data_IF_320357308809
#
_entry.id   IF_320357308809
#
_cell.length_a   1.000
_cell.length_b   1.000
_cell.length_c   1.000
_cell.angle_alpha   90.00
_cell.angle_beta   90.00
_cell.angle_gamma   90.00
#
_symmetry.space_group_name_H-M   'P 1'
#
loop_
_entity.id
_entity.type
_entity.pdbx_description
1 polymer ?
#
# COMPACT_ATOMS: atom_id res chain seq x y z
N UNK A 1 -18.23 23.38 -24.29
CA UNK A 1 -16.81 23.16 -24.06
C UNK A 1 -15.96 24.28 -22.93
N UNK A 2 -15.73 23.66 -22.18
CA UNK A 2 -15.08 24.97 -21.23
C UNK A 2 -13.77 25.67 -21.61
N UNK A 3 -13.50 26.80 -21.75
CA UNK A 3 -12.55 27.87 -22.21
C UNK A 3 -11.68 28.40 -21.07
N UNK A 4 -10.69 27.79 -20.65
CA UNK A 4 -9.59 28.48 -19.75
C UNK A 4 -8.91 29.12 -20.25
N UNK A 5 -8.26 30.55 -19.03
CA UNK A 5 -7.45 31.24 -19.23
C UNK A 5 -5.94 30.35 -19.94
N UNK A 6 -5.93 29.39 -19.54
CA UNK A 6 -4.68 28.62 -19.78
C UNK A 6 -4.73 28.50 -21.17
N UNK A 7 -5.45 27.61 -21.68
CA UNK A 7 -5.86 27.29 -23.28
C UNK A 7 -6.06 28.79 -24.18
N UNK A 8 -6.17 29.72 -23.88
CA UNK A 8 -6.37 31.11 -24.18
C UNK A 8 -4.88 31.51 -24.34
N UNK A 9 -4.09 31.42 -23.56
CA UNK A 9 -3.04 32.62 -23.14
C UNK A 9 -1.73 31.07 -24.02
N UNK A 10 -1.73 29.75 -23.84
CA UNK A 10 -1.45 28.76 -24.79
C UNK A 10 -1.26 28.85 -26.52
N UNK A 11 -2.25 29.41 -26.45
CA UNK A 11 -2.37 29.29 -28.05
C UNK A 11 -2.96 31.31 -28.25
N UNK A 12 -2.61 32.48 -27.55
CA UNK A 12 -2.76 33.23 -28.20
C UNK A 12 -1.39 34.08 -28.46
N UNK A 13 -0.28 33.59 -27.87
CA UNK A 13 0.99 33.84 -28.27
C UNK A 13 1.71 33.46 -29.96
N UNK A 14 0.75 32.41 -30.38
CA UNK A 14 1.10 31.85 -31.48
C UNK A 14 -0.07 32.65 -32.80
N UNK A 15 -0.77 33.35 -32.48
CA UNK A 15 -1.97 33.69 -33.39
C UNK A 15 -2.07 35.39 -33.31
N UNK A 16 -2.03 35.67 -32.25
CA UNK A 16 -2.32 37.09 -31.90
C UNK A 16 -3.69 37.54 -32.67
N UNK A 17 -4.47 36.83 -32.64
CA UNK A 17 -5.75 36.96 -33.17
C UNK A 17 -6.83 37.63 -32.70
N UNK A 18 -7.18 38.85 -32.96
CA UNK A 18 -8.06 39.64 -32.62
C UNK A 18 -9.69 39.11 -32.31
N UNK A 19 -9.69 37.97 -33.03
CA UNK A 19 -11.11 37.49 -32.89
C UNK A 19 -10.82 35.96 -32.71
N UNK A 20 -11.83 35.85 -31.44
CA UNK A 20 -11.95 34.45 -30.88
C UNK A 20 -13.46 33.61 -31.45
N UNK A 21 -13.27 32.74 -32.31
CA UNK A 21 -14.79 32.34 -32.49
C UNK A 21 -15.21 30.90 -31.70
N UNK A 22 -15.84 31.12 -30.85
CA UNK A 22 -16.20 29.91 -30.35
C UNK A 22 -17.70 28.68 -30.91
N UNK A 23 -17.84 27.72 -30.07
CA UNK A 23 -18.77 26.97 -30.46
C UNK A 23 -20.14 27.45 -29.66
N UNK A 24 -21.51 27.37 -29.89
CA UNK A 24 -22.78 26.87 -29.04
C UNK A 24 -22.68 26.41 -28.08
N UNK A 25 -23.29 27.25 -26.74
CA UNK A 25 -22.54 26.59 -25.50
C UNK A 25 -21.45 26.56 -24.76
N UNK A 26 -20.46 27.50 -25.12
CA UNK A 26 -19.12 27.34 -24.50
C UNK A 26 -19.38 28.03 -23.37
N UNK A 27 -18.46 27.58 -22.44
CA UNK A 27 -18.61 28.23 -20.54
C UNK A 27 -17.37 28.74 -20.46
N UNK A 28 -17.09 30.08 -21.07
CA UNK A 28 -15.96 31.07 -20.49
C UNK A 28 -15.39 31.17 -18.81
N UNK A 29 -14.28 30.71 -18.71
CA UNK A 29 -13.92 30.77 -17.42
C UNK A 29 -13.56 31.75 -17.07
N UNK A 30 -13.87 32.58 -15.57
CA UNK A 30 -13.90 34.54 -15.04
C UNK A 30 -12.31 34.53 -15.47
N UNK A 31 -11.42 33.62 -15.25
CA UNK A 31 -10.16 34.33 -15.27
C UNK A 31 -9.70 34.67 -16.72
N UNK A 32 -10.20 33.84 -17.73
CA UNK A 32 -10.08 33.67 -19.12
C UNK A 32 -11.48 35.06 -20.03
N UNK A 33 -12.30 35.50 -19.12
CA UNK A 33 -12.95 36.65 -19.35
C UNK A 33 -12.08 37.75 -19.28
N UNK A 34 -11.56 37.76 -18.30
CA UNK A 34 -10.50 38.75 -17.12
C UNK A 34 -9.50 38.76 -18.53
N UNK A 35 -8.81 38.17 -19.33
CA UNK A 35 -7.68 37.88 -20.33
C UNK A 35 -8.45 38.51 -21.52
N UNK A 36 -9.52 37.93 -21.58
CA UNK A 36 -10.17 38.30 -23.04
C UNK A 36 -10.25 39.99 -23.20
N UNK A 37 -10.86 40.82 -22.14
CA UNK A 37 -11.10 42.08 -21.71
C UNK A 37 -9.81 42.31 -21.90
N UNK A 38 -8.62 42.15 -21.28
CA UNK A 38 -7.02 42.90 -20.67
C UNK A 38 -6.32 42.87 -22.18
N UNK A 39 -6.76 41.76 -23.02
CA UNK A 39 -6.11 42.10 -24.49
C UNK A 39 -6.86 42.57 -25.32
N UNK A 40 -8.26 42.87 -25.23
CA UNK A 40 -9.10 43.43 -26.52
C UNK A 40 -9.46 42.43 -27.45
N UNK A 41 -10.16 41.36 -26.75
CA UNK A 41 -10.16 40.17 -27.93
C UNK A 41 -11.24 40.37 -27.88
N UNK A 42 -11.70 40.15 -29.49
CA UNK A 42 -13.47 39.80 -29.40
C UNK A 42 -13.74 38.36 -29.57
N UNK A 43 -15.35 37.99 -28.96
CA UNK A 43 -15.80 36.86 -28.85
C UNK A 43 -16.79 36.58 -30.09
N UNK A 44 -16.70 35.74 -31.11
CA UNK A 44 -17.92 35.80 -31.81
C UNK A 44 -18.24 34.17 -31.54
N UNK A 45 -19.45 33.76 -31.28
CA UNK A 45 -20.54 32.93 -31.22
C UNK A 45 -20.49 32.53 -32.62
N UNK A 46 -20.29 30.87 -33.17
CA UNK A 46 -20.82 30.62 -34.48
C UNK A 46 -22.34 30.10 -34.28
N UNK A 47 -23.18 30.98 -35.20
CA UNK A 47 -24.25 30.13 -35.89
C UNK A 47 -25.24 31.17 -35.09
N UNK A 48 -25.44 32.16 -34.61
CA UNK A 48 -26.50 33.38 -34.58
C UNK A 48 -25.73 34.95 -34.07
N UNK A 49 -26.80 35.83 -35.09
CA UNK A 49 -26.18 37.39 -35.52
C UNK A 49 -25.77 37.99 -34.06
N UNK A 50 -25.52 39.72 -34.26
CA UNK A 50 -25.19 40.52 -33.19
C UNK A 50 -26.36 40.34 -32.44
N UNK A 51 -26.35 40.68 -30.85
CA UNK A 51 -26.90 41.05 -30.25
C UNK A 51 -25.99 41.94 -28.92
N UNK A 52 -26.66 43.01 -28.99
CA UNK A 52 -25.99 44.34 -28.57
C UNK A 52 -25.79 44.08 -27.03
N UNK A 53 -25.00 44.49 -25.86
CA UNK A 53 -24.60 43.83 -24.82
C UNK A 53 -25.11 45.09 -23.74
N UNK A 54 -26.02 46.50 -24.45
CA UNK A 54 -25.78 47.63 -23.33
C UNK A 54 -27.51 47.97 -23.42
N UNK A 55 -28.54 47.22 -23.32
CA UNK A 55 -29.84 48.13 -22.93
C UNK A 55 -30.64 46.83 -21.91
N UNK A 56 -30.83 47.60 -21.05
CA UNK A 56 -31.45 46.92 -19.85
C UNK A 56 -32.84 47.66 -19.32
N UNK A 57 -34.59 46.92 -20.38
CA UNK A 57 -35.50 47.87 -19.89
C UNK A 57 -36.47 46.03 -19.25
N UNK A 58 -37.18 46.31 -18.28
CA UNK A 58 -38.96 46.79 -18.61
C UNK A 58 -39.22 46.79 -16.87
N UNK A 59 -39.60 48.20 -16.30
CA UNK A 59 -41.10 48.25 -15.56
C UNK A 59 -42.10 47.07 -14.61
N UNK A 60 -42.23 46.99 -13.16
CA UNK A 60 -43.29 48.13 -13.21
C UNK A 60 -43.34 48.31 -11.80
N UNK A 61 -43.83 48.84 -10.64
CA UNK A 61 -45.04 49.89 -10.63
C UNK A 61 -45.38 49.33 -9.30
N UNK A 62 -45.47 49.65 -7.99
CA UNK A 62 -46.26 50.47 -7.41
C UNK A 62 -46.09 51.17 -6.09
N UNK A 63 -46.71 52.16 -5.94
CA UNK A 63 -47.46 52.62 -4.46
C UNK A 63 -46.58 53.24 -3.21
N UNK A 64 -46.52 54.42 -2.79
CA UNK A 64 -47.00 55.54 -3.30
C UNK A 64 -47.07 56.51 -2.21
N UNK A 65 -46.62 57.66 -1.64
CA UNK A 65 -46.53 58.78 -1.07
C UNK A 65 -46.46 58.86 0.64
N UNK A 66 -45.67 59.96 1.37
CA UNK A 66 -44.98 61.20 1.22
C UNK A 66 -44.77 61.50 2.60
N UNK A 67 -43.86 62.78 2.68
CA UNK A 67 -43.60 64.20 3.51
C UNK A 67 -43.65 63.51 4.92
N UNK A 68 -41.57 63.98 5.23
CA UNK A 68 -41.57 65.35 5.49
C UNK A 68 -40.83 65.39 7.20
N UNK A 69 -40.02 66.17 7.52
CA UNK A 69 -39.31 67.14 8.36
C UNK A 69 -38.89 66.20 9.59
N UNK A 70 -37.69 67.01 9.84
CA UNK A 70 -37.09 68.00 9.94
C UNK A 70 -35.75 68.20 11.30
N UNK A 71 -34.51 68.63 11.53
CA UNK A 71 -33.77 69.10 11.84
C UNK A 71 -33.48 68.91 13.39
N UNK A 72 -32.06 68.68 13.60
CA UNK A 72 -31.60 69.30 14.98
C UNK A 72 -31.72 68.68 16.23
N UNK A 73 -30.83 68.19 17.10
CA UNK A 73 -29.38 68.58 17.07
C UNK A 73 -29.15 67.77 18.68
N UNK A 74 -27.37 67.85 18.62
CA UNK A 74 -26.53 67.76 19.86
C UNK A 74 -26.99 67.38 21.43
N UNK A 75 -26.23 65.88 21.55
CA UNK A 75 -25.37 66.31 22.72
C UNK A 75 -24.80 64.42 23.15
N UNK A 76 -23.43 63.96 23.43
CA UNK A 76 -23.27 62.95 23.92
C UNK A 76 -22.61 62.89 25.81
N UNK A 77 -22.43 62.42 26.42
CA UNK A 77 -22.42 61.11 26.04
C UNK A 77 -22.21 59.76 27.61
N UNK A 78 -22.67 58.99 27.61
CA UNK A 78 -22.47 57.70 28.52
C UNK A 78 -23.51 56.60 28.16
N UNK A 79 -22.69 55.57 27.99
CA UNK A 79 -22.55 54.27 29.07
C UNK A 79 -21.46 52.99 27.87
N UNK A 80 -20.40 52.58 28.71
CA UNK A 80 -19.92 51.29 27.74
C UNK A 80 -20.42 50.32 28.50
N UNK A 81 -20.38 49.37 27.31
CA UNK A 81 -20.83 48.23 27.04
C UNK A 81 -22.26 47.61 27.10
N UNK A 82 -22.25 47.61 25.37
CA UNK A 82 -23.42 46.76 24.65
C UNK A 82 -23.22 46.79 23.16
N UNK A 83 -21.97 47.41 22.67
CA UNK A 83 -21.74 47.73 21.23
C UNK A 83 -21.04 46.71 20.21
N UNK A 84 -20.80 45.15 20.60
CA UNK A 84 -19.92 44.77 20.05
C UNK A 84 -20.82 43.22 19.06
N UNK A 85 -22.28 43.32 19.98
CA UNK A 85 -23.11 42.52 19.38
C UNK A 85 -23.88 42.80 17.99
N UNK A 86 -24.02 43.82 18.40
CA UNK A 86 -24.91 44.96 16.97
C UNK A 86 -24.19 45.55 15.85
N UNK A 87 -23.06 45.43 15.74
CA UNK A 87 -21.96 46.06 15.32
C UNK A 87 -21.71 44.89 13.62
N UNK A 88 -22.13 43.59 14.22
CA UNK A 88 -21.46 42.65 13.25
C UNK A 88 -22.90 42.18 12.63
N UNK A 89 -24.09 42.21 13.02
CA UNK A 89 -25.21 41.90 12.07
C UNK A 89 -25.60 42.77 11.29
N UNK A 90 -25.36 44.16 11.13
CA UNK A 90 -25.58 45.46 10.24
C UNK A 90 -24.16 45.58 9.37
N UNK A 91 -23.38 44.45 8.88
CA UNK A 91 -22.13 44.68 8.41
C UNK A 91 -23.05 43.78 6.91
N UNK A 92 -23.83 42.96 7.19
CA UNK A 92 -24.04 42.37 6.02
C UNK A 92 -25.23 42.79 4.98
N UNK A 93 -25.52 43.67 4.80
CA UNK A 93 -26.68 44.31 4.24
C UNK A 93 -25.65 46.21 3.60
N UNK A 94 -25.90 46.33 2.24
CA UNK A 94 -25.45 47.17 1.41
C UNK A 94 -24.29 47.42 1.71
N UNK A 95 -22.77 46.06 0.46
CA UNK A 95 -22.08 47.67 -0.03
C UNK A 95 -22.56 47.09 -1.54
N UNK A 96 -23.39 47.95 -2.25
CA UNK A 96 -23.56 47.87 -3.71
C UNK A 96 -22.23 48.56 -4.32
N UNK A 97 -21.90 47.73 -4.77
CA UNK A 97 -20.10 48.20 -5.39
C UNK A 97 -20.82 48.54 -6.97
N UNK A 98 -20.39 50.07 -7.00
CA UNK A 98 -20.67 51.03 -8.09
C UNK A 98 -19.27 50.74 -8.49
N UNK A 99 -19.16 50.47 -10.16
CA UNK A 99 -17.70 50.01 -10.67
C UNK A 99 -17.11 48.61 -10.92
N UNK A 100 -17.33 48.46 -12.26
CA UNK A 100 -17.00 47.03 -12.57
C UNK A 100 -15.90 46.71 -12.53
N UNK A 101 -15.22 46.41 -11.28
CA UNK A 101 -13.77 46.11 -11.50
C UNK A 101 -13.77 45.44 -10.05
N UNK A 102 -13.55 43.80 -9.96
CA UNK A 102 -13.78 43.30 -8.04
C UNK A 102 -12.15 43.60 -7.74
N UNK A 103 -12.70 44.21 -6.32
CA UNK A 103 -11.39 44.05 -5.36
C UNK A 103 -10.48 42.66 -5.98
N UNK A 104 -9.22 43.09 -5.80
CA UNK A 104 -8.20 41.57 -5.86
C UNK A 104 -8.29 41.16 -4.22
N UNK A 105 -8.96 41.07 -3.25
CA UNK A 105 -8.62 40.40 -2.29
C UNK A 105 -10.10 39.31 -2.01
N UNK A 106 -11.23 40.07 -3.02
CA UNK A 106 -12.32 39.03 -3.15
C UNK A 106 -12.36 38.36 -4.07
N UNK A 107 -13.20 37.35 -3.91
CA UNK A 107 -13.47 35.88 -4.32
C UNK A 107 -14.86 35.54 -5.04
N UNK A 108 -15.04 35.20 -5.78
CA UNK A 108 -16.71 34.41 -5.58
C UNK A 108 -16.79 33.01 -5.31
N UNK A 109 -17.33 32.95 -4.00
CA UNK A 109 -18.00 31.57 -3.34
C UNK A 109 -18.87 31.05 -4.19
N UNK A 110 -20.03 31.54 -5.12
CA UNK A 110 -20.55 31.23 -5.68
C UNK A 110 -21.08 32.04 -6.56
N UNK A 111 -21.98 31.61 -7.75
CA UNK A 111 -22.65 32.83 -8.85
C UNK A 111 -23.08 33.90 -7.95
N UNK A 112 -22.89 35.04 -7.93
CA UNK A 112 -23.57 36.36 -7.55
C UNK A 112 -23.17 36.22 -5.94
N UNK A 113 -22.41 34.94 -5.36
CA UNK A 113 -21.69 35.29 -3.65
C UNK A 113 -20.35 36.40 -3.98
N UNK A 114 -19.75 37.30 -3.30
CA UNK A 114 -18.58 37.95 -3.28
C UNK A 114 -18.11 37.91 -1.64
N UNK A 115 -16.92 36.79 -2.06
CA UNK A 115 -16.57 36.94 -0.14
C UNK A 115 -15.00 37.55 -0.09
N UNK A 116 -14.65 37.57 0.97
CA UNK A 116 -13.39 37.64 0.79
C UNK A 116 -12.18 36.48 1.00
N UNK A 117 -10.73 36.74 0.24
CA UNK A 117 -10.43 35.20 0.02
C UNK A 117 -9.62 34.80 1.32
N UNK A 118 -9.92 35.28 2.42
CA UNK A 118 -10.01 34.59 3.69
C UNK A 118 -11.35 33.78 4.65
N UNK A 119 -12.28 33.61 3.34
CA UNK A 119 -13.56 33.04 3.95
C UNK A 119 -13.22 31.22 4.41
N UNK A 120 -13.84 30.89 5.13
CA UNK A 120 -13.32 29.68 5.77
C UNK A 120 -13.77 28.73 4.44
N UNK A 121 -14.67 28.87 3.81
CA UNK A 121 -14.58 27.87 2.78
C UNK A 121 -13.92 27.93 1.72
N UNK A 122 -13.63 29.05 1.47
CA UNK A 122 -12.56 29.16 0.49
C UNK A 122 -10.83 28.23 1.23
N UNK A 123 -10.87 28.63 1.68
CA UNK A 123 -9.69 28.40 2.84
C UNK A 123 -9.86 26.89 2.56
N UNK A 124 -11.26 25.42 2.92
CA UNK A 124 -11.25 24.83 2.99
C UNK A 124 -11.34 23.76 1.55
N UNK A 125 -11.64 24.88 0.33
CA UNK A 125 -11.54 24.32 -1.07
C UNK A 125 -9.81 24.32 -1.55
N UNK A 126 -9.37 25.30 -0.76
CA UNK A 126 -8.37 25.32 -1.32
C UNK A 126 -7.19 24.50 -1.05
N UNK A 127 -7.54 23.65 0.58
CA UNK A 127 -6.96 22.33 1.22
C UNK A 127 -7.40 21.64 0.47
N UNK A 128 -8.64 20.92 0.34
CA UNK A 128 -8.95 19.88 -0.47
C UNK A 128 -8.42 19.70 -1.68
N UNK A 129 -8.32 20.39 -2.43
CA UNK A 129 -7.53 20.76 -3.89
C UNK A 129 -6.39 20.49 -3.47
N UNK A 130 -5.55 21.43 -3.02
CA UNK A 130 -3.87 20.60 -2.35
C UNK A 130 -4.02 19.43 -2.17
N UNK A 131 -4.89 18.37 -0.95
CA UNK A 131 -4.88 17.32 -0.51
C UNK A 131 -5.03 16.38 -2.17
N UNK A 132 -5.47 17.25 -3.12
CA UNK A 132 -5.86 16.10 -4.39
C UNK A 132 -4.36 15.86 -5.06
N UNK A 133 -3.80 17.23 -4.87
CA UNK A 133 -2.39 17.11 -5.72
C UNK A 133 -1.63 15.74 -4.87
N UNK A 134 -1.34 16.32 -3.63
CA UNK A 134 -0.75 15.18 -2.96
C UNK A 134 -1.56 13.83 -3.30
N UNK A 135 -2.55 13.56 -3.08
CA UNK A 135 -3.41 12.22 -3.85
C UNK A 135 -2.07 11.69 -5.25
N UNK A 136 -1.80 12.42 -6.08
CA UNK A 136 -1.28 12.65 -7.42
C UNK A 136 0.38 11.86 -6.91
N UNK A 137 0.71 13.09 -6.68
CA UNK A 137 2.21 12.67 -6.16
C UNK A 137 2.70 11.68 -5.04
N UNK A 138 1.55 10.94 -4.55
CA UNK A 138 1.64 9.66 -3.93
C UNK A 138 1.58 8.62 -5.15
N UNK A 139 0.92 8.91 -5.60
CA UNK A 139 0.21 7.77 -7.16
C UNK A 139 1.69 7.96 -7.90
N UNK A 140 2.26 8.67 -8.04
CA UNK A 140 3.41 8.50 -8.93
C UNK A 140 4.58 7.92 -7.76
N UNK A 141 5.00 8.11 -6.53
CA UNK A 141 5.84 7.85 -5.71
C UNK A 141 5.73 6.18 -5.51
N UNK A 142 3.98 5.67 -5.54
CA UNK A 142 3.47 4.29 -5.60
C UNK A 142 4.26 3.73 -6.80
N UNK A 143 3.87 4.26 -7.71
CA UNK A 143 4.56 3.98 -9.01
C UNK A 143 6.20 3.16 -9.34
N UNK A 144 6.69 4.09 -8.78
CA UNK A 144 7.76 4.08 -8.83
C UNK A 144 8.41 2.68 -7.72
N UNK A 145 7.46 2.38 -6.98
CA UNK A 145 7.99 1.50 -6.13
C UNK A 145 6.67 0.20 -5.78
N UNK A 146 6.64 0.16 -7.02
CA UNK A 146 5.57 -0.98 -7.45
C UNK A 146 4.84 -1.47 -7.19
N UNK A 147 3.94 -0.21 -6.40
CA UNK A 147 2.57 -0.29 -5.37
C UNK A 147 1.10 -0.21 -6.22
N UNK A 148 1.17 -1.15 -7.24
CA UNK A 148 -0.38 -1.31 -7.94
C UNK A 148 -1.24 -1.06 -8.03
N UNK A 149 -1.51 -1.82 -6.40
CA UNK A 149 -2.73 -1.91 -5.73
C UNK A 149 -3.13 -0.68 -5.08
N UNK A 150 -2.02 0.07 -4.14
CA UNK A 150 -2.09 0.98 -3.66
C UNK A 150 -2.73 2.01 -4.70
N UNK A 151 -2.01 2.12 -5.95
CA UNK A 151 -2.41 3.26 -6.69
C UNK A 151 -3.75 2.84 -6.92
N UNK A 152 -4.49 1.91 -7.30
CA UNK A 152 -6.32 1.84 -7.52
C UNK A 152 -6.31 2.21 -6.31
N UNK A 153 -6.38 1.88 -5.22
CA UNK A 153 -7.04 2.58 -3.94
C UNK A 153 -6.99 3.70 -3.56
N UNK A 154 -5.75 4.63 -4.36
CA UNK A 154 -6.15 5.98 -4.18
C UNK A 154 -6.63 7.09 -5.22
N UNK A 155 -7.20 5.53 -6.24
CA UNK A 155 -7.67 6.51 -7.53
C UNK A 155 -9.29 6.72 -7.22
N UNK A 156 -9.86 5.57 -6.25
CA UNK A 156 -11.42 5.68 -5.35
C UNK A 156 -11.17 6.70 -4.70
N UNK A 157 -10.07 7.07 -4.06
CA UNK A 157 -10.29 8.26 -3.06
C UNK A 157 -10.13 9.78 -3.19
N UNK A 158 -9.26 10.09 -4.64
CA UNK A 158 -9.52 10.69 -5.24
C UNK A 158 -10.73 11.01 -6.03
N UNK A 159 -11.43 9.82 -6.51
CA UNK A 159 -12.74 10.43 -7.09
C UNK A 159 -13.50 10.53 -6.04
N UNK A 160 -13.83 10.20 -4.75
CA UNK A 160 -14.62 10.50 -3.30
C UNK A 160 -14.36 12.07 -3.04
N UNK A 161 -12.59 12.40 -3.37
CA UNK A 161 -12.43 14.32 -3.12
C UNK A 161 -13.07 14.80 -4.01
N UNK A 162 -13.15 14.67 -4.92
CA UNK A 162 -13.50 15.39 -6.31
C UNK A 162 -15.30 15.27 -6.28
N UNK A 163 -15.61 14.46 -5.64
CA UNK A 163 -17.15 14.54 -5.31
C UNK A 163 -17.71 15.53 -3.77
N UNK A 164 -16.90 15.02 -2.61
CA UNK A 164 -17.00 16.13 -1.69
C UNK A 164 -16.85 17.58 -1.89
N UNK A 165 -15.86 18.01 -2.85
CA UNK A 165 -16.01 19.34 -3.85
C UNK A 165 -17.19 19.34 -4.36
N UNK A 166 -17.92 18.82 -5.45
CA UNK A 166 -19.02 18.74 -5.95
C UNK A 166 -20.31 19.20 -5.16
N UNK A 167 -20.02 18.01 -4.48
CA UNK A 167 -21.09 18.85 -3.35
C UNK A 167 -21.53 19.55 -2.30
N UNK A 168 -19.95 20.34 -2.30
CA UNK A 168 -19.97 21.65 -1.54
C UNK A 168 -20.31 22.72 -2.27
N UNK A 169 -19.71 22.57 -3.69
CA UNK A 169 -20.13 23.58 -4.25
C UNK A 169 -21.89 24.02 -5.11
N UNK A 170 -22.03 22.93 -4.80
CA UNK A 170 -23.41 22.56 -5.35
C UNK A 170 -24.36 22.79 -4.05
N UNK A 171 -23.64 22.57 -2.79
CA UNK A 171 -25.00 22.29 -1.69
C UNK A 171 -25.40 21.52 -1.71
N UNK A 172 -25.32 20.20 -2.12
CA UNK A 172 -26.43 18.70 -2.35
C UNK A 172 -25.64 18.32 -1.18
N UNK A 173 -26.49 17.55 -0.08
CA UNK A 173 -26.08 16.38 0.47
C UNK A 173 -24.94 15.67 -0.27
N UNK A 174 -24.11 15.24 0.55
CA UNK A 174 -22.72 14.16 0.25
C UNK A 174 -23.49 12.80 0.88
N UNK A 175 -23.52 11.68 -0.28
CA UNK A 175 -23.38 10.21 0.31
C UNK A 175 -22.64 9.05 -0.37
N UNK A 176 -22.32 8.75 0.54
CA UNK A 176 -21.24 7.55 -0.32
C UNK A 176 -21.84 6.09 0.47
N UNK A 177 -21.50 5.07 -0.66
CA UNK A 177 -21.46 3.82 0.50
C UNK A 177 -20.80 3.07 0.70
N UNK A 178 -19.42 3.21 -0.05
CA UNK A 178 -18.62 2.55 -0.06
C UNK A 178 -16.91 2.91 -0.22
N UNK A 179 -15.74 2.82 0.31
CA UNK A 179 -14.74 3.32 -0.08
C UNK A 179 -13.60 1.76 -0.05
N UNK A 180 -13.07 1.50 -0.77
CA UNK A 180 -12.36 0.12 -1.34
C UNK A 180 -13.09 -0.97 -1.02
N UNK A 181 -14.48 -1.13 -1.32
CA UNK A 181 -15.12 -2.61 -0.99
C UNK A 181 -16.07 -2.21 0.63
N UNK A 182 -15.20 -1.04 1.51
CA UNK A 182 -15.38 -1.48 3.17
C UNK A 182 -16.77 -0.09 2.97
N UNK A 183 -17.72 -0.43 3.90
CA UNK A 183 -18.60 0.71 4.40
C UNK A 183 -18.02 1.67 5.58
N UNK A 184 -18.77 3.08 5.59
CA UNK A 184 -18.02 4.10 6.62
C UNK A 184 -17.79 3.22 8.05
N UNK A 185 -19.11 2.06 8.70
CA UNK A 185 -18.78 1.42 10.05
C UNK A 185 -17.84 0.26 9.65
N UNK A 186 -17.40 -0.56 8.70
CA UNK A 186 -16.59 -0.98 8.44
C UNK A 186 -14.97 -0.65 8.41
N UNK A 187 -14.88 0.28 7.65
CA UNK A 187 -13.63 1.12 8.17
C UNK A 187 -13.40 1.70 9.07
N UNK A 188 -14.23 1.88 10.48
CA UNK A 188 -14.43 2.54 11.61
C UNK A 188 -13.88 1.50 12.02
N UNK A 189 -14.55 0.04 12.38
CA UNK A 189 -14.22 -0.65 12.84
C UNK A 189 -12.78 -1.68 12.45
N UNK A 190 -12.11 -1.69 11.79
CA UNK A 190 -10.88 -1.90 11.17
C UNK A 190 -9.89 -1.23 11.27
N UNK A 191 -10.14 0.43 11.65
CA UNK A 191 -8.97 1.39 11.88
C UNK A 191 -8.78 1.31 13.73
N UNK A 192 -10.01 1.39 14.46
CA UNK A 192 -9.72 0.91 16.07
C UNK A 192 -9.33 -0.27 16.18
N UNK A 193 -9.25 -1.43 15.10
CA UNK A 193 -8.78 -2.77 15.79
C UNK A 193 -7.99 -3.67 15.14
N UNK A 194 -6.56 -2.99 14.75
CA UNK A 194 -5.84 -3.48 13.89
C UNK A 194 -5.15 -4.12 14.44
N UNK A 195 -5.33 -4.94 15.61
CA UNK A 195 -4.53 -6.33 15.99
C UNK A 195 -5.30 -7.29 15.09
N UNK A 196 -6.78 -7.10 15.36
CA UNK A 196 -7.59 -8.32 14.67
C UNK A 196 -7.72 -8.21 13.83
N UNK A 197 -7.47 -7.14 12.71
CA UNK A 197 -7.64 -7.53 10.88
C UNK A 197 -6.42 -7.49 10.51
N UNK A 198 -5.13 -7.30 10.85
CA UNK A 198 -3.59 -7.06 10.69
C UNK A 198 -2.73 -7.51 11.18
N UNK A 199 -3.14 -7.93 12.35
CA UNK A 199 -1.89 -8.40 13.34
C UNK A 199 -0.92 -7.68 13.57
N UNK A 200 -0.86 -6.37 13.97
CA UNK A 200 -0.17 -5.74 14.45
C UNK A 200 -0.95 -4.41 15.43
N UNK A 201 -0.12 -4.37 16.37
CA UNK A 201 -0.55 -3.22 17.70
C UNK A 201 -0.31 -2.22 17.09
N UNK A 202 -1.35 -0.89 17.70
CA UNK A 202 -0.73 0.31 17.44
C UNK A 202 0.10 0.71 18.14
N UNK A 203 1.14 1.26 17.33
CA UNK A 203 2.16 1.51 17.03
C UNK A 203 3.11 3.17 16.75
N UNK A 204 3.84 3.95 17.70
CA UNK A 204 4.11 5.05 16.96
C UNK A 204 4.66 4.99 15.79
N UNK A 205 4.56 6.38 15.07
CA UNK A 205 5.47 5.82 13.30
C UNK A 205 6.71 6.12 13.63
N UNK A 206 7.78 4.88 13.01
CA UNK A 206 8.69 4.65 12.96
C UNK A 206 9.68 4.92 11.24
N UNK A 207 10.97 5.10 11.32
CA UNK A 207 11.48 4.94 10.23
C UNK A 207 11.45 3.28 9.63
N UNK A 208 11.24 2.67 10.50
CA UNK A 208 11.36 1.28 10.37
C UNK A 208 10.15 0.45 9.52
N UNK A 209 9.10 1.44 9.83
CA UNK A 209 8.18 0.66 8.86
C UNK A 209 8.17 0.72 7.39
N UNK A 210 9.25 1.79 7.05
CA UNK A 210 9.51 1.90 5.55
C UNK A 210 8.52 3.17 4.68
N UNK A 211 9.11 3.78 3.68
CA UNK A 211 8.96 4.93 3.03
C UNK A 211 7.49 4.68 2.57
N UNK A 212 6.42 3.81 2.43
CA UNK A 212 4.91 3.49 1.88
C UNK A 212 4.43 3.80 3.04
N UNK A 213 4.39 3.21 4.30
CA UNK A 213 3.89 3.36 5.01
C UNK A 213 4.23 4.73 5.98
N UNK A 214 5.59 5.29 6.03
CA UNK A 214 5.63 6.48 5.93
C UNK A 214 4.61 7.85 4.90
N UNK A 215 4.58 7.27 3.99
CA UNK A 215 3.60 8.67 2.61
C UNK A 215 2.27 7.99 2.72
N UNK A 216 1.69 7.08 3.19
CA UNK A 216 0.09 6.77 3.68
C UNK A 216 -0.24 7.31 5.06
N UNK A 217 0.78 7.63 6.19
CA UNK A 217 0.81 8.37 7.45
C UNK A 217 0.78 9.91 7.17
N UNK A 218 1.46 10.33 5.99
CA UNK A 218 1.51 11.56 5.55
C UNK A 218 -0.11 12.22 5.09
N UNK A 219 -0.34 11.62 4.02
CA UNK A 219 -1.42 11.50 3.42
C UNK A 219 -2.85 11.67 4.63
N UNK A 220 -2.79 10.93 5.73
CA UNK A 220 -3.50 10.45 6.76
C UNK A 220 -3.39 12.12 7.41
N UNK A 221 -2.72 12.12 7.61
CA UNK A 221 -2.53 13.72 8.60
C UNK A 221 -2.78 14.78 7.70
N UNK A 222 -2.58 15.11 6.37
CA UNK A 222 -3.01 15.64 5.53
C UNK A 222 -4.54 15.52 5.44
N UNK A 223 -5.31 14.55 5.36
CA UNK A 223 -6.70 14.30 5.21
C UNK A 223 -7.47 14.93 6.55
N UNK A 224 -6.57 14.65 7.69
CA UNK A 224 -7.47 15.51 8.88
C UNK A 224 -6.74 16.59 9.05
N UNK A 225 -5.93 17.62 8.23
CA UNK A 225 -5.87 19.10 7.88
C UNK A 225 -6.94 19.16 7.48
N UNK A 226 -7.10 18.66 6.26
CA UNK A 226 -8.78 19.17 5.33
C UNK A 226 -10.03 19.00 6.46
N UNK A 227 -10.31 17.94 6.91
CA UNK A 227 -11.22 17.98 8.03
C UNK A 227 -11.30 19.59 8.77
N UNK A 228 -10.04 19.77 9.69
CA UNK A 228 -10.32 20.70 10.10
C UNK A 228 -10.56 22.25 9.59
N UNK A 229 -9.94 22.44 8.66
CA UNK A 229 -10.54 23.52 7.63
C UNK A 229 -11.72 23.16 7.13
N UNK A 230 -12.51 21.81 6.81
CA UNK A 230 -14.26 21.89 7.01
C UNK A 230 -14.44 22.21 7.79
N UNK A 231 -14.30 21.79 9.26
CA UNK A 231 -15.09 21.92 10.64
C UNK A 231 -14.83 23.55 10.47
N UNK A 232 -13.66 24.17 10.00
CA UNK A 232 -14.28 25.94 10.60
C UNK A 232 -14.71 26.77 9.23
N UNK A 233 -15.05 25.84 8.35
CA UNK A 233 -16.05 26.17 7.28
C UNK A 233 -17.52 25.85 7.26
N UNK A 234 -17.91 24.80 8.29
CA UNK A 234 -19.16 24.51 8.30
C UNK A 234 -19.89 24.48 9.84
N UNK A 235 -18.65 24.36 10.76
CA UNK A 235 -19.01 24.46 12.42
C UNK A 235 -19.12 25.77 13.05
N UNK A 236 -20.26 26.45 13.70
CA UNK A 236 -20.44 27.45 13.94
C UNK A 236 -19.97 27.66 15.61
N UNK A 237 -19.71 28.80 16.36
CA UNK A 237 -19.38 29.41 17.51
C UNK A 237 -19.87 27.94 18.66
N UNK A 238 -20.95 27.67 18.51
CA UNK A 238 -21.84 26.66 19.43
C UNK A 238 -21.37 25.82 19.26
N UNK A 239 -20.71 24.77 18.15
CA UNK A 239 -20.40 23.37 17.50
C UNK A 239 -21.38 23.13 16.92
N UNK A 240 -22.63 23.64 16.52
CA UNK A 240 -23.73 23.24 14.88
C UNK A 240 -23.14 23.28 13.91
N UNK A 241 -22.73 21.59 13.49
CA UNK A 241 -22.68 21.77 11.92
C UNK A 241 -23.52 21.62 11.11
N UNK A 242 -23.25 22.49 9.99
CA UNK A 242 -24.33 22.56 8.65
C UNK A 242 -23.94 21.77 7.30
N UNK A 243 -22.64 21.25 7.60
CA UNK A 243 -22.25 19.95 6.82
C UNK A 243 -21.69 18.67 7.69
N UNK A 244 -22.69 17.93 8.42
CA UNK A 244 -22.17 16.53 8.60
C UNK A 244 -21.37 15.60 7.98
N UNK A 245 -22.37 15.84 6.82
CA UNK A 245 -21.90 14.52 5.72
C UNK A 245 -20.66 15.05 5.31
N UNK A 246 -19.75 16.31 5.27
CA UNK A 246 -18.65 16.73 4.40
C UNK A 246 -17.70 15.38 5.44
N UNK A 247 -17.77 16.45 7.36
CA UNK A 247 -16.92 15.88 8.10
C UNK A 247 -17.27 14.63 8.30
N UNK A 248 -17.53 13.97 8.05
CA UNK A 248 -18.33 12.48 8.41
C UNK A 248 -17.46 11.69 7.66
N UNK A 249 -17.21 12.02 6.25
CA UNK A 249 -16.76 11.17 4.99
C UNK A 249 -14.95 11.60 5.75
N UNK A 250 -14.94 12.92 5.63
CA UNK A 250 -13.22 13.18 5.66
C UNK A 250 -12.79 12.39 7.06
N UNK A 251 -13.95 12.47 8.16
CA UNK A 251 -12.97 11.60 9.24
C UNK A 251 -13.09 10.09 8.59
N UNK A 252 -13.95 9.59 8.20
CA UNK A 252 -13.80 7.88 7.73
C UNK A 252 -12.51 8.32 6.43
N UNK A 253 -12.21 9.12 6.18
CA UNK A 253 -11.65 8.81 5.12
C UNK A 253 -9.67 9.38 5.97
N UNK A 254 -9.64 9.56 7.13
CA UNK A 254 -8.59 9.63 7.99
C UNK A 254 -7.98 7.98 8.38
N UNK A 255 -9.53 7.17 8.57
CA UNK A 255 -9.75 5.63 8.75
C UNK A 255 -8.87 5.00 7.92
N UNK A 256 -9.52 5.07 6.51
CA UNK A 256 -9.51 4.49 5.53
C UNK A 256 -7.74 4.75 5.07
N UNK A 257 -7.23 5.70 5.35
CA UNK A 257 -5.54 5.78 5.01
C UNK A 257 -4.80 5.05 6.15
N UNK A 258 -5.44 4.53 7.81
CA UNK A 258 -4.64 4.30 8.53
C UNK A 258 -4.94 2.80 7.81
N UNK A 259 -5.85 2.42 7.74
CA UNK A 259 -5.81 0.90 7.23
C UNK A 259 -4.70 0.79 6.35
N UNK A 260 -4.63 1.34 4.69
CA UNK A 260 -3.95 1.05 4.07
C UNK A 260 -2.33 1.33 4.60
N UNK A 261 -2.10 1.96 5.40
CA UNK A 261 -0.68 1.77 6.57
C UNK A 261 -0.44 0.62 7.49
N UNK A 262 -1.92 0.12 7.64
CA UNK A 262 -1.90 -0.97 8.23
C UNK A 262 -1.43 -2.39 7.34
N UNK A 263 -2.16 -2.50 6.55
CA UNK A 263 -2.27 -3.48 5.01
C UNK A 263 -0.43 -3.50 4.80
N UNK A 264 -0.15 -2.13 4.12
CA UNK A 264 1.45 -2.01 3.39
C UNK A 264 2.49 -2.45 5.14
N UNK A 265 2.03 -2.48 6.11
CA UNK A 265 2.84 -3.01 7.55
C UNK A 265 3.00 -4.35 7.64
N UNK A 266 1.78 -4.67 7.15
CA UNK A 266 1.46 -6.77 7.76
C UNK A 266 2.18 -7.04 6.44
N UNK A 267 2.02 -6.66 4.97
CA UNK A 267 3.16 -6.97 4.05
C UNK A 267 4.57 -7.87 4.20
N UNK A 268 5.40 -6.32 5.19
CA UNK A 268 6.27 -6.35 5.48
C UNK A 268 6.73 -7.21 5.98
N UNK A 269 5.73 -7.28 7.19
CA UNK A 269 6.10 -8.41 8.39
C UNK A 269 5.60 -9.83 7.82
N UNK A 270 4.79 -9.84 6.68
CA UNK A 270 5.15 -11.37 5.92
C UNK A 270 5.63 -11.81 5.38
N UNK A 271 6.20 -11.12 4.77
CA UNK A 271 7.75 -10.74 3.90
C UNK A 271 8.66 -11.12 4.51
N UNK A 272 8.77 -10.72 5.65
CA UNK A 272 9.95 -11.16 7.06
C UNK A 272 9.76 -12.52 7.77
N UNK A 273 8.70 -13.31 7.24
CA UNK A 273 8.17 -14.77 7.63
C UNK A 273 8.59 -15.59 6.34
N UNK A 274 10.08 -15.53 5.74
CA UNK A 274 10.16 -16.37 4.64
C UNK A 274 10.64 -17.39 5.66
N UNK A 275 9.79 -18.58 5.06
CA UNK A 275 10.04 -20.19 5.42
C UNK A 275 11.92 -20.59 4.87
N UNK A 276 12.67 -20.04 6.38
CA UNK A 276 14.10 -20.79 6.03
C UNK A 276 14.15 -22.05 6.46
N UNK A 277 14.76 -23.25 5.72
CA UNK A 277 15.58 -24.60 6.50
C UNK A 277 16.55 -24.13 6.82
N UNK A 278 17.49 -24.57 7.52
CA UNK A 278 18.86 -24.72 7.75
C UNK A 278 19.47 -25.94 6.78
N UNK A 279 20.65 -25.40 5.84
CA UNK A 279 21.31 -26.14 4.31
C UNK A 279 22.26 -27.52 5.57
N UNK A 280 21.82 -28.71 5.28
CA UNK A 280 22.91 -29.68 5.86
C UNK A 280 23.83 -30.43 4.52
N UNK A 281 24.71 -30.52 4.23
CA UNK A 281 25.13 -31.24 3.40
C UNK A 281 25.96 -32.65 3.96
N UNK A 282 25.67 -33.49 3.10
CA UNK A 282 25.85 -34.95 3.40
C UNK A 282 27.44 -35.45 2.34
N UNK A 283 28.24 -35.72 2.77
CA UNK A 283 29.11 -36.81 2.56
C UNK A 283 29.03 -37.75 2.25
N UNK A 284 29.83 -38.59 1.61
CA UNK A 284 29.24 -40.24 1.62
C UNK A 284 29.39 -40.71 3.02
N UNK A 285 28.46 -41.90 3.43
CA UNK A 285 28.90 -42.55 4.85
C UNK A 285 27.38 -43.87 4.68
N UNK A 286 27.58 -44.45 6.02
CA UNK A 286 26.88 -45.70 5.92
C UNK A 286 26.33 -46.04 6.90
N UNK A 287 24.83 -46.57 6.88
CA UNK A 287 24.41 -46.53 8.29
C UNK A 287 24.34 -48.48 8.48
N UNK A 288 24.58 -49.06 9.75
CA UNK A 288 24.63 -50.02 9.69
C UNK A 288 23.61 -50.84 9.81
N UNK A 289 23.34 -52.19 10.06
CA UNK A 289 22.62 -52.94 11.11
C UNK A 289 23.60 -53.53 12.33
N UNK A 290 22.73 -54.13 12.73
CA UNK A 290 23.31 -54.58 14.11
C UNK A 290 24.20 -55.60 14.01
N UNK A 291 23.78 -57.04 12.64
CA UNK A 291 24.47 -57.86 12.16
C UNK A 291 25.73 -57.63 11.14
N UNK A 292 25.54 -56.36 10.69
CA UNK A 292 26.75 -56.65 9.68
C UNK A 292 27.53 -55.22 10.46
N UNK A 293 27.53 -54.44 12.02
CA UNK A 293 27.88 -53.49 13.32
C UNK A 293 29.21 -54.56 13.39
N UNK A 294 28.78 -56.55 14.20
CA UNK A 294 29.26 -57.10 14.50
C UNK A 294 30.30 -57.78 13.81
N UNK A 295 29.57 -57.86 12.71
CA UNK A 295 30.43 -58.35 11.15
C UNK A 295 31.79 -57.72 11.08
N UNK A 296 31.10 -56.40 11.09
CA UNK A 296 32.47 -55.61 10.92
C UNK A 296 33.83 -55.05 11.53
N UNK A 297 33.17 -55.25 12.80
CA UNK A 297 33.51 -54.68 14.06
C UNK A 297 33.89 -55.48 15.51
N UNK A 298 33.45 -56.22 15.36
CA UNK A 298 33.37 -57.64 16.16
C UNK A 298 31.95 -57.66 17.07
N UNK A 299 31.83 -59.09 17.69
CA UNK A 299 30.34 -59.14 18.71
C UNK A 299 30.70 -58.30 19.69
N UNK A 300 29.17 -58.17 20.05
CA UNK A 300 28.48 -56.96 20.94
C UNK A 300 29.08 -55.38 20.49
N UNK A 301 29.96 -54.79 19.59
CA UNK A 301 30.51 -53.76 19.52
C UNK A 301 29.52 -52.86 19.22
N UNK A 302 29.97 -51.62 20.38
CA UNK A 302 29.00 -50.09 19.98
C UNK A 302 29.69 -49.67 19.79
N UNK A 303 28.81 -48.49 18.46
CA UNK A 303 29.78 -47.08 17.56
C UNK A 303 30.05 -46.42 18.60
N UNK A 304 31.26 -45.27 18.53
CA UNK A 304 31.82 -44.38 19.59
C UNK A 304 31.40 -43.33 18.88
N UNK A 305 30.02 -42.44 19.90
CA UNK A 305 30.00 -40.82 19.19
C UNK A 305 31.34 -39.88 18.89
N UNK A 306 31.35 -39.42 17.65
CA UNK A 306 32.30 -38.56 17.45
C UNK A 306 31.64 -37.35 17.65
N UNK A 307 30.08 -36.85 16.87
CA UNK A 307 29.50 -35.60 16.67
C UNK A 307 27.98 -35.99 16.29
N UNK A 308 26.89 -35.33 17.51
CA UNK A 308 25.73 -35.21 17.18
C UNK A 308 25.45 -34.92 15.83
N UNK A 309 24.52 -35.11 15.42
CA UNK A 309 23.61 -34.35 14.05
C UNK A 309 22.80 -33.50 14.49
N UNK A 310 22.10 -32.76 13.29
CA UNK A 310 20.68 -32.16 13.50
C UNK A 310 19.81 -32.72 13.81
N UNK A 311 19.61 -33.97 13.37
CA UNK A 311 18.66 -34.63 13.61
C UNK A 311 18.92 -35.37 14.73
N UNK A 312 17.55 -35.32 15.77
CA UNK A 312 17.48 -35.95 17.18
C UNK A 312 18.15 -37.57 17.39
N UNK A 313 18.87 -37.70 17.96
CA UNK A 313 19.26 -38.91 18.01
C UNK A 313 20.20 -39.32 17.43
N UNK A 314 20.68 -38.76 15.97
CA UNK A 314 21.20 -39.12 15.06
C UNK A 314 22.52 -38.60 15.22
N UNK A 315 23.62 -38.98 14.99
CA UNK A 315 25.07 -39.31 15.40
C UNK A 315 26.08 -39.54 14.33
N UNK A 316 27.76 -38.64 13.86
CA UNK A 316 28.63 -39.37 13.41
C UNK A 316 29.43 -40.14 14.21
N UNK A 317 29.85 -41.76 14.05
CA UNK A 317 30.56 -42.04 15.19
C UNK A 317 32.17 -42.08 14.69
N UNK A 318 33.40 -42.78 15.66
CA UNK A 318 34.41 -42.39 14.66
C UNK A 318 35.28 -43.51 13.64
N UNK A 319 34.15 -44.71 13.65
CA UNK A 319 34.02 -45.79 12.88
C UNK A 319 33.96 -44.86 11.70
N UNK A 320 34.81 -45.92 10.59
CA UNK A 320 35.02 -45.68 9.30
C UNK A 320 34.88 -46.89 8.40
N UNK A 321 34.21 -47.13 7.52
CA UNK A 321 34.50 -48.79 6.42
C UNK A 321 35.10 -48.06 5.45
N UNK A 322 35.41 -49.51 4.43
CA UNK A 322 35.44 -49.21 2.90
C UNK A 322 34.98 -49.97 2.04
N UNK A 323 34.15 -49.29 1.23
CA UNK A 323 33.35 -49.44 0.20
C UNK A 323 34.07 -50.27 -0.76
N UNK A 324 33.99 -51.44 -1.66
CA UNK A 324 34.51 -52.07 -2.43
C UNK A 324 33.82 -52.00 -3.95
N UNK A 325 33.96 -52.24 -5.00
CA UNK A 325 32.93 -51.87 -5.79
C UNK A 325 34.10 -52.59 -7.18
N UNK A 326 33.30 -52.87 -7.92
CA UNK A 326 33.87 -53.89 -9.57
C UNK A 326 34.98 -53.35 -10.06
N UNK A 327 35.44 -51.44 -9.67
CA UNK A 327 36.17 -50.70 -10.42
C UNK A 327 37.13 -49.91 -9.19
N UNK A 328 36.75 -49.95 -8.62
CA UNK A 328 37.69 -49.39 -7.14
C UNK A 328 37.21 -49.45 -5.78
N UNK A 329 37.64 -48.80 -4.85
CA UNK A 329 37.18 -48.24 -3.55
C UNK A 329 37.09 -47.00 -3.03
N UNK A 330 36.08 -46.97 -1.89
CA UNK A 330 36.21 -45.50 -1.42
C UNK A 330 36.31 -45.92 0.00
N UNK A 331 37.80 -45.48 0.63
CA UNK A 331 38.02 -45.43 1.81
C UNK A 331 37.72 -44.20 2.93
N UNK A 332 37.20 -44.62 4.47
CA UNK A 332 37.16 -43.90 5.45
C UNK A 332 36.10 -43.06 4.83
N UNK A 333 34.96 -43.97 4.54
CA UNK A 333 33.37 -43.88 4.73
C UNK A 333 33.12 -43.49 5.82
N UNK A 334 32.30 -42.83 5.92
CA UNK A 334 31.91 -42.26 7.54
C UNK A 334 30.38 -43.22 8.22
N UNK A 335 30.62 -44.17 9.43
CA UNK A 335 29.47 -44.72 9.53
C UNK A 335 28.50 -43.39 10.67
N UNK A 336 27.14 -43.10 10.27
CA UNK A 336 26.35 -42.72 11.34
C UNK A 336 25.79 -43.98 12.05
N UNK A 337 25.12 -43.57 13.12
CA UNK A 337 24.70 -43.97 14.00
C UNK A 337 23.17 -43.15 14.31
N UNK A 338 21.81 -44.11 15.03
CA UNK A 338 22.46 -45.48 15.98
C UNK A 338 22.47 -46.41 14.78
N UNK A 339 22.45 -47.66 14.90
CA UNK A 339 22.03 -48.88 14.22
C UNK A 339 20.84 -48.89 13.83
N UNK A 340 20.81 -49.06 12.60
CA UNK A 340 19.10 -49.45 11.92
C UNK A 340 18.95 -50.97 11.68
N UNK A 341 17.76 -50.86 11.35
CA UNK A 341 17.11 -52.39 10.92
C UNK A 341 17.98 -53.07 9.35
N UNK A 342 18.13 -52.00 8.55
CA UNK A 342 18.89 -52.73 7.64
C UNK A 342 20.23 -51.52 7.11
N UNK A 343 21.35 -52.23 6.51
CA UNK A 343 22.67 -51.28 6.26
C UNK A 343 22.28 -50.78 4.75
N UNK A 344 21.99 -49.30 4.41
CA UNK A 344 22.27 -48.55 3.67
C UNK A 344 23.55 -47.72 3.74
N UNK A 345 24.28 -47.11 2.23
CA UNK A 345 25.24 -46.82 1.81
C UNK A 345 24.54 -46.07 1.05
N UNK A 346 25.30 -44.35 0.98
CA UNK A 346 24.92 -43.37 0.90
C UNK A 346 26.59 -42.52 0.04
N UNK A 347 26.21 -42.38 -0.81
CA UNK A 347 27.13 -41.81 -1.76
C UNK A 347 26.88 -40.67 -2.79
N UNK A 348 28.13 -40.15 -3.41
CA UNK A 348 27.40 -39.13 -4.72
C UNK A 348 27.34 -40.22 -6.17
N UNK A 349 26.57 -39.29 -6.88
CA UNK A 349 26.82 -39.82 -8.87
C UNK A 349 28.37 -40.12 -8.94
N UNK A 350 29.45 -39.40 -8.65
CA UNK A 350 30.81 -39.37 -8.92
C UNK A 350 31.62 -40.40 -8.15
N UNK A 351 30.89 -40.71 -7.05
CA UNK A 351 31.23 -42.17 -6.41
C UNK A 351 31.09 -43.22 -7.10
N UNK A 352 29.92 -43.46 -7.76
CA UNK A 352 29.45 -44.40 -8.02
C UNK A 352 30.31 -44.78 -9.62
N UNK A 353 30.75 -43.56 -10.01
CA UNK A 353 31.60 -43.79 -11.46
C UNK A 353 33.04 -44.63 -11.19
N UNK A 354 33.53 -44.13 -9.52
CA UNK A 354 34.74 -44.55 -9.03
C UNK A 354 34.36 -45.72 -8.84
N UNK A 355 33.08 -46.49 -8.42
CA UNK A 355 33.27 -47.77 -7.69
C UNK A 355 32.69 -48.29 -8.69
N UNK A 356 32.60 -48.29 -10.16
CA UNK A 356 31.67 -48.95 -11.31
C UNK A 356 30.19 -49.48 -10.98
N UNK A 357 29.62 -48.40 -10.08
CA UNK A 357 28.38 -49.22 -10.78
C UNK A 357 26.98 -48.24 -11.54
N UNK A 358 25.94 -48.77 -11.37
CA UNK A 358 24.97 -47.71 -12.11
C UNK A 358 24.62 -46.61 -11.27
N UNK A 359 24.62 -45.64 -10.76
CA UNK A 359 24.20 -44.67 -9.93
C UNK A 359 22.56 -44.48 -9.71
N UNK A 360 21.82 -45.20 -8.74
CA UNK A 360 20.56 -45.25 -8.27
C UNK A 360 19.71 -44.00 -7.09
N UNK A 361 19.18 -43.29 -7.40
CA UNK A 361 18.69 -42.20 -6.40
C UNK A 361 17.78 -42.68 -5.97
N UNK A 362 17.60 -42.57 -4.87
CA UNK A 362 16.51 -43.17 -3.87
C UNK A 362 16.31 -42.19 -2.34
N UNK A 363 14.89 -41.98 -2.08
CA UNK A 363 15.21 -41.85 -0.56
C UNK A 363 15.49 -42.75 0.57
N UNK A 364 16.05 -42.17 1.68
CA UNK A 364 16.03 -43.03 2.55
C UNK A 364 15.26 -44.12 2.97
N UNK A 365 15.81 -45.44 3.12
CA UNK A 365 14.62 -46.38 3.47
C UNK A 365 14.36 -47.85 1.99
N UNK A 366 14.55 -46.76 0.71
CA UNK A 366 14.03 -47.51 -0.25
C UNK A 366 14.91 -48.35 -1.05
N UNK A 367 15.49 -49.48 -0.98
CA UNK A 367 16.60 -50.20 -0.57
C UNK A 367 15.87 -50.84 -1.99
N UNK A 368 15.08 -51.85 -2.55
CA UNK A 368 14.57 -52.30 -3.49
C UNK A 368 15.11 -51.84 -4.81
N UNK A 369 15.70 -52.62 -5.61
CA UNK A 369 16.26 -52.50 -6.95
C UNK A 369 17.90 -51.47 -6.81
N UNK A 370 18.37 -51.43 -5.91
CA UNK A 370 19.62 -50.57 -5.71
C UNK A 370 20.75 -51.75 -5.73
N UNK A 371 21.97 -50.95 -6.11
CA UNK A 371 23.02 -52.02 -6.01
C UNK A 371 23.56 -52.35 -4.84
N UNK A 372 24.12 -53.84 -4.39
CA UNK A 372 24.76 -54.13 -3.58
C UNK A 372 26.56 -53.58 -3.74
N UNK A 373 27.43 -53.81 -2.79
CA UNK A 373 28.52 -53.42 -2.87
C UNK A 373 29.71 -54.56 -1.43
N UNK A 374 30.06 -54.67 -1.72
CA UNK A 374 31.54 -55.10 -0.62
C UNK A 374 31.75 -54.16 0.49
N UNK A 375 31.46 -54.42 1.83
CA UNK A 375 32.31 -53.46 2.90
C UNK A 375 32.55 -54.20 3.43
N UNK A 376 33.95 -53.07 3.65
CA UNK A 376 35.29 -54.23 4.70
C UNK A 376 35.64 -53.17 5.89
N UNK A 377 35.63 -53.66 7.12
CA UNK A 377 35.78 -53.21 8.26
C UNK A 377 37.09 -53.68 9.07
N UNK A 378 37.64 -53.15 10.11
CA UNK A 378 38.51 -53.30 10.80
C UNK A 378 38.67 -55.34 10.68
N UNK A 379 38.03 -55.73 11.03
CA UNK A 379 37.98 -57.43 11.39
C UNK A 379 37.18 -58.06 10.64
N UNK A 380 36.22 -57.82 9.45
CA UNK A 380 35.79 -58.26 8.67
C UNK A 380 35.17 -57.42 7.77
N UNK A 381 34.48 -58.52 6.35
CA UNK A 381 33.76 -58.09 5.45
C UNK A 381 32.28 -58.11 5.51
N UNK A 382 31.75 -57.76 4.65
CA UNK A 382 30.22 -57.88 4.99
C UNK A 382 29.67 -57.96 3.05
N UNK A 383 29.18 -58.52 2.33
CA UNK A 383 28.67 -58.42 0.88
C UNK A 383 26.85 -57.93 0.62
N UNK A 384 27.03 -56.86 0.95
CA UNK A 384 25.81 -56.40 0.72
C UNK A 384 24.51 -56.98 -0.66
N UNK A 385 23.68 -56.94 -0.50
CA UNK A 385 22.89 -57.77 -1.77
C UNK A 385 22.14 -56.17 -2.65
N UNK A 386 21.88 -55.57 -1.77
CA UNK A 386 21.21 -54.46 -1.88
C UNK A 386 21.13 -53.14 -1.11
N UNK A 387 21.10 -51.88 -1.46
CA UNK A 387 21.54 -50.95 -0.19
C UNK A 387 22.06 -49.67 -0.45
N UNK A 388 23.09 -49.80 -2.01
CA UNK A 388 23.91 -48.96 -1.79
C UNK A 388 22.90 -48.10 -2.64
N UNK A 389 23.07 -46.71 -2.48
CA UNK A 389 22.30 -45.35 -2.98
C UNK A 389 22.92 -44.17 -3.40
N UNK A 390 22.24 -43.28 -4.25
CA UNK A 390 22.59 -41.74 -3.93
C UNK A 390 21.61 -40.84 -4.02
N UNK A 391 21.49 -40.80 -2.57
CA UNK A 391 20.46 -39.75 -1.75
C UNK A 391 20.11 -38.81 -2.51
N UNK A 392 18.43 -38.69 -2.20
CA UNK A 392 17.71 -37.73 -3.12
C UNK A 392 17.73 -36.46 -1.66
N UNK A 393 17.60 -35.15 -2.38
CA UNK A 393 17.10 -33.86 -1.54
C UNK A 393 16.09 -34.27 -1.05
N UNK A 394 15.96 -33.92 0.53
CA UNK A 394 14.75 -33.54 1.23
C UNK A 394 14.58 -32.60 1.97
N UNK A 395 14.08 -32.33 3.14
CA UNK A 395 14.02 -31.42 3.81
C UNK A 395 12.84 -31.90 5.07
N UNK A 396 13.79 -32.25 6.41
CA UNK A 396 13.01 -32.48 8.01
C UNK A 396 12.38 -31.81 8.53
N UNK A 397 10.88 -31.43 8.07
CA UNK A 397 10.53 -30.55 9.20
C UNK A 397 9.78 -31.12 10.52
N UNK A 398 9.92 -30.49 11.34
CA UNK A 398 9.10 -30.77 12.24
C UNK A 398 6.94 -30.69 12.51
N UNK A 399 6.59 -31.27 12.70
CA UNK A 399 5.58 -32.01 12.88
C UNK A 399 4.72 -30.42 13.20
N UNK A 400 5.14 -29.44 14.11
CA UNK A 400 4.42 -28.32 13.91
C UNK A 400 4.86 -26.62 12.88
N UNK A 401 6.07 -27.21 12.32
CA UNK A 401 6.69 -26.54 11.07
C UNK A 401 5.66 -26.36 9.88
N UNK A 402 5.78 -27.86 9.75
CA UNK A 402 4.70 -28.82 8.67
C UNK A 402 3.14 -28.14 8.55
N UNK A 403 2.45 -28.03 9.68
CA UNK A 403 1.09 -27.52 9.96
C UNK A 403 1.23 -25.79 9.99
N UNK A 404 2.34 -25.58 10.53
CA UNK A 404 1.90 -23.69 9.95
C UNK A 404 2.32 -23.42 8.82
N UNK A 405 2.93 -24.14 7.87
CA UNK A 405 3.52 -24.29 6.40
C UNK A 405 2.30 -24.53 5.39
N UNK A 406 1.62 -25.37 6.30
CA UNK A 406 0.37 -26.00 5.42
C UNK A 406 1.28 -26.96 4.46
N UNK A 407 2.06 -28.05 4.91
CA UNK A 407 2.45 -28.72 4.39
C UNK A 407 2.55 -30.26 4.77
N UNK A 408 2.48 -31.36 3.99
CA UNK A 408 2.09 -32.61 4.97
C UNK A 408 3.62 -33.46 4.14
N UNK A 409 3.47 -34.68 5.04
CA UNK A 409 4.55 -35.80 4.33
C UNK A 409 4.34 -36.11 3.01
N UNK A 410 5.38 -36.11 2.58
CA UNK A 410 5.62 -36.56 0.74
C UNK A 410 5.52 -35.44 -0.22
N UNK A 411 4.94 -34.27 0.33
CA UNK A 411 4.76 -32.85 -0.35
C UNK A 411 6.37 -32.89 -1.50
N UNK A 412 5.90 -32.27 -2.53
CA UNK A 412 7.07 -31.73 -2.87
C UNK A 412 6.98 -30.07 -3.18
N UNK A 413 8.58 -29.65 -3.10
CA UNK A 413 8.72 -28.16 -2.61
C UNK A 413 9.66 -27.90 -3.65
N UNK A 414 9.66 -26.57 -3.95
CA UNK A 414 10.63 -25.71 -5.00
C UNK A 414 11.52 -25.07 -3.41
N UNK A 415 12.83 -25.22 -3.58
CA UNK A 415 13.65 -24.35 -2.62
C UNK A 415 14.71 -23.75 -3.54
N UNK A 416 14.53 -22.41 -3.41
CA UNK A 416 15.24 -21.44 -3.94
C UNK A 416 16.65 -21.61 -2.98
N UNK A 417 17.97 -21.21 -3.13
CA UNK A 417 19.00 -21.23 -2.74
C UNK A 417 19.81 -19.46 -2.90
N UNK A 418 19.70 -18.76 -2.19
CA UNK A 418 20.16 -17.55 -2.31
C UNK A 418 21.99 -17.45 -1.75
N UNK A 419 22.86 -17.57 -2.96
CA UNK A 419 24.33 -17.62 -2.77
C UNK A 419 25.15 -16.82 -3.99
N UNK A 420 25.92 -16.45 -4.10
CA UNK A 420 26.93 -16.06 -5.38
C UNK A 420 26.43 -17.10 -6.47
N UNK A 421 26.04 -18.48 -6.78
CA UNK A 421 25.72 -19.21 -7.02
C UNK A 421 23.92 -19.26 -7.20
N UNK A 422 22.98 -18.75 -7.58
CA UNK A 422 21.62 -18.99 -6.98
C UNK A 422 20.81 -20.21 -8.18
N UNK A 423 19.98 -20.78 -7.08
CA UNK A 423 19.79 -21.84 -7.60
C UNK A 423 18.26 -22.08 -7.11
N UNK A 424 17.43 -22.79 -8.12
CA UNK A 424 16.12 -23.79 -7.40
C UNK A 424 16.05 -24.64 -7.45
N UNK A 425 15.99 -25.14 -6.63
CA UNK A 425 15.73 -26.74 -6.90
C UNK A 425 14.17 -27.32 -6.98
N UNK A 426 13.84 -28.35 -7.81
CA UNK A 426 12.44 -28.19 -7.97
C UNK A 426 11.81 -29.79 -6.95
#
# INVERSE_FOLDING_TARGET
MIVTEYELRANWHKTKAKIITLPPGSVITPSARDFIRSKGIDVQIEGNGLQDIHKSTFSSANQSIDRSSRLQSFQEPNVLRETQAQAIAQAQAQTSISSGVKPEHMTHLRTGALVTKTHPVIAYRGQLDLFQCELVEAQGFFLQAGEEELILKLEEISVLCRELMVSEVKQEPFQWATLMGLTPEELRERSHHPKKYFGIDHTPLSYSHGPIVAKLHHLRAKSREVELYANRAFTDETGACSRTDLIQALNRLSSAFYILACEARSRKTQELNEKRVPLGTSNRHIHLSQVDLEALFGKNYALTVQKELSQPGQFAAQETVTIVGPKGSLEKVRVLGPVRKNTQVEISVTDCFKLGIKPVIRDSGQHEGTPGLQIAGPVGKVDLKAGVMVASRHIHLHSNDAKEWSLKDGDRVCVKVESQRPMVYE
#
